data_IF_763536314253
#
_entry.id   IF_763536314253
#
_cell.length_a   1.000
_cell.length_b   1.000
_cell.length_c   1.000
_cell.angle_alpha   90.00
_cell.angle_beta   90.00
_cell.angle_gamma   90.00
#
_symmetry.space_group_name_H-M   'P 1'
#
loop_
_entity.id
_entity.type
_entity.pdbx_description
1 polymer ?
#
# COMPACT_ATOMS: atom_id res chain seq x y z
N UNK A 1 9.01 10.98 -25.13
CA UNK A 1 7.53 10.61 -24.96
C UNK A 1 7.01 9.39 -25.04
N UNK A 2 6.87 9.11 -26.00
CA UNK A 2 6.38 8.18 -26.47
C UNK A 2 7.06 6.61 -25.67
N UNK A 3 8.34 6.56 -25.40
CA UNK A 3 9.08 5.24 -24.70
C UNK A 3 8.38 5.80 -22.87
N UNK A 4 7.92 7.16 -22.64
CA UNK A 4 7.76 7.29 -21.21
C UNK A 4 6.17 6.99 -20.75
N UNK A 5 5.11 6.81 -22.32
CA UNK A 5 4.26 6.40 -22.17
C UNK A 5 4.27 4.64 -21.94
N UNK A 6 5.05 3.97 -22.46
CA UNK A 6 4.87 2.71 -22.80
C UNK A 6 5.43 2.56 -21.58
N UNK A 7 6.28 3.33 -20.59
CA UNK A 7 6.89 2.70 -19.16
C UNK A 7 5.84 3.10 -18.38
N UNK A 8 4.95 4.13 -18.71
CA UNK A 8 3.84 4.12 -17.44
C UNK A 8 2.56 3.30 -17.96
N UNK A 9 2.70 2.64 -19.19
CA UNK A 9 1.09 1.72 -19.48
C UNK A 9 1.91 0.64 -18.95
N UNK A 10 3.22 0.31 -18.52
CA UNK A 10 3.34 -0.87 -18.07
C UNK A 10 3.88 -0.61 -16.02
N UNK A 11 3.70 -0.06 -16.25
CA UNK A 11 4.03 0.57 -14.61
C UNK A 11 3.56 1.18 -13.40
N UNK A 12 1.85 1.85 -14.31
CA UNK A 12 0.96 2.18 -14.40
C UNK A 12 0.60 2.28 -12.78
N UNK A 13 0.30 1.19 -12.60
CA UNK A 13 0.19 0.85 -10.85
C UNK A 13 1.17 1.03 -9.75
N UNK A 14 1.95 1.04 -9.94
CA UNK A 14 3.50 1.37 -9.49
C UNK A 14 3.87 2.59 -9.15
N UNK A 15 3.45 3.48 -10.11
CA UNK A 15 3.45 5.09 -10.47
C UNK A 15 2.22 5.38 -9.60
N UNK A 16 1.10 4.79 -9.78
CA UNK A 16 -0.12 5.47 -9.30
C UNK A 16 0.52 4.68 -7.35
N UNK A 17 0.29 3.76 -6.75
CA UNK A 17 1.15 3.01 -5.60
C UNK A 17 1.52 4.23 -4.75
N UNK A 18 2.95 4.84 -5.35
CA UNK A 18 4.48 5.70 -5.13
C UNK A 18 3.44 6.82 -5.05
N UNK A 19 2.48 7.67 -5.98
CA UNK A 19 1.81 8.87 -6.12
C UNK A 19 0.70 8.75 -5.06
N UNK A 20 0.33 7.92 -4.90
CA UNK A 20 -0.96 7.65 -3.34
C UNK A 20 -0.18 7.92 -2.06
N UNK A 21 0.93 6.95 -1.75
CA UNK A 21 1.82 7.63 -0.55
C UNK A 21 2.32 8.91 -0.28
N UNK A 22 3.34 9.33 -1.28
CA UNK A 22 3.87 10.78 -1.53
C UNK A 22 2.62 11.68 -1.11
N UNK A 23 0.90 11.42 -1.94
CA UNK A 23 0.33 12.46 -1.13
C UNK A 23 -0.22 12.15 -0.23
N UNK A 24 -0.50 10.78 0.36
CA UNK A 24 -1.12 10.31 1.94
C UNK A 24 0.43 10.73 3.27
N UNK A 25 1.19 10.80 2.56
CA UNK A 25 2.70 11.95 3.22
C UNK A 25 2.38 12.60 3.45
N UNK A 26 1.85 13.49 2.47
CA UNK A 26 1.97 15.24 2.54
C UNK A 26 0.75 15.73 3.23
N UNK A 27 0.01 15.40 2.85
CA UNK A 27 -1.86 15.83 3.51
C UNK A 27 -1.71 15.39 4.74
N UNK A 28 -1.17 14.03 4.88
CA UNK A 28 -1.01 13.52 6.52
C UNK A 28 -0.07 14.07 7.52
N UNK A 29 0.66 14.87 7.07
CA UNK A 29 1.38 15.66 7.80
C UNK A 29 0.88 17.47 8.24
N UNK A 30 0.12 17.49 7.17
CA UNK A 30 0.14 19.20 6.61
C UNK A 30 -1.26 19.71 6.73
N UNK A 31 -1.92 18.71 6.52
CA UNK A 31 -3.80 19.60 5.90
C UNK A 31 -4.87 19.39 6.64
N UNK A 32 -5.00 17.77 6.84
CA UNK A 32 -6.28 17.38 7.31
C UNK A 32 -6.18 16.67 8.59
N UNK A 33 -5.43 15.31 8.65
CA UNK A 33 -4.63 14.65 9.64
C UNK A 33 -4.09 15.00 10.57
N UNK A 34 -4.12 14.78 11.94
CA UNK A 34 -2.83 14.95 13.10
C UNK A 34 -1.94 13.81 12.37
N UNK A 35 -0.48 14.21 12.42
CA UNK A 35 0.56 13.10 12.56
C UNK A 35 0.60 12.00 13.05
N UNK A 36 0.03 12.14 14.77
CA UNK A 36 -0.29 11.38 15.91
C UNK A 36 -0.94 9.87 15.29
N UNK A 37 -2.08 10.74 14.04
CA UNK A 37 -2.93 9.46 14.16
C UNK A 37 -2.14 8.66 12.73
N UNK A 38 -1.53 9.26 11.78
CA UNK A 38 -0.79 8.60 11.15
C UNK A 38 -0.21 7.07 10.97
N UNK A 39 1.31 7.66 12.58
CA UNK A 39 2.04 6.78 13.20
C UNK A 39 0.63 5.97 14.13
N UNK A 40 0.09 6.66 14.45
CA UNK A 40 -0.87 5.34 15.74
C UNK A 40 -1.68 4.14 14.54
N UNK A 41 -2.09 4.40 13.42
CA UNK A 41 -2.34 3.94 12.14
C UNK A 41 -1.45 2.37 11.68
N UNK A 42 -0.42 3.38 11.19
CA UNK A 42 0.80 2.72 10.97
C UNK A 42 1.61 1.81 11.91
N UNK A 43 1.42 1.61 13.07
CA UNK A 43 1.65 1.11 14.09
C UNK A 43 0.77 -0.32 13.83
N UNK A 44 -0.50 0.16 14.61
CA UNK A 44 -1.19 -0.54 14.52
C UNK A 44 -1.55 -1.75 13.17
N UNK A 45 -1.40 -1.10 12.20
CA UNK A 45 -0.93 -1.96 10.78
C UNK A 45 0.11 -2.83 10.98
N UNK A 46 1.31 -2.08 11.31
CA UNK A 46 2.18 -2.89 11.44
C UNK A 46 2.48 -4.13 12.16
N UNK A 47 1.82 -4.17 13.77
CA UNK A 47 1.27 -5.16 14.57
C UNK A 47 0.65 -6.50 13.87
N UNK A 48 -0.55 -5.83 13.07
CA UNK A 48 -1.65 -6.72 13.21
C UNK A 48 -0.95 -7.75 11.51
N UNK A 49 -0.27 -6.80 10.37
CA UNK A 49 0.38 -7.06 9.63
C UNK A 49 1.28 -8.04 10.05
N UNK A 50 2.30 -8.30 11.20
CA UNK A 50 3.32 -9.54 11.59
C UNK A 50 2.38 -10.35 12.73
N UNK A 51 1.04 -10.34 13.07
CA UNK A 51 0.31 -11.49 13.38
C UNK A 51 -0.17 -12.19 12.63
N UNK A 52 -0.61 -11.59 11.49
CA UNK A 52 -1.54 -12.43 10.82
C UNK A 52 -1.08 -12.18 9.41
N UNK A 53 -0.25 -12.46 8.82
CA UNK A 53 1.03 -12.40 7.27
C UNK A 53 0.24 -13.14 6.09
N UNK A 54 -0.61 -14.10 6.51
CA UNK A 54 -1.68 -14.93 6.05
C UNK A 54 -2.73 -14.38 4.86
N UNK A 55 -3.16 -13.40 6.08
CA UNK A 55 -4.90 -13.10 6.06
C UNK A 55 -4.49 -11.68 4.77
N UNK A 56 -3.08 -10.96 5.16
CA UNK A 56 -2.84 -10.08 4.41
C UNK A 56 -2.20 -10.36 3.43
N UNK A 57 -1.47 -10.98 2.92
CA UNK A 57 -1.26 -11.71 2.22
C UNK A 57 -2.54 -12.01 0.98
N UNK A 58 -3.61 -12.86 1.33
CA UNK A 58 -5.01 -12.80 0.67
C UNK A 58 -5.81 -11.86 0.50
N UNK A 59 -5.67 -11.15 1.42
CA UNK A 59 -6.36 -9.86 0.78
C UNK A 59 -5.84 -8.51 -0.08
N UNK A 60 -4.72 -8.74 -0.06
CA UNK A 60 -3.40 -7.92 -1.21
C UNK A 60 -3.79 -8.98 -2.74
N UNK A 61 -3.54 -10.09 -2.49
CA UNK A 61 -4.30 -11.12 -3.68
C UNK A 61 -5.34 -10.43 -4.26
N UNK A 62 -6.54 -10.56 -3.62
CA UNK A 62 -8.07 -10.40 -3.74
C UNK A 62 -7.92 -9.12 -4.45
N UNK A 63 -7.81 -7.84 -3.86
CA UNK A 63 -7.86 -6.55 -4.15
C UNK A 63 -7.47 -6.15 -5.22
N UNK A 64 -6.13 -6.42 -5.46
CA UNK A 64 -5.08 -6.57 -6.50
C UNK A 64 -5.69 -7.20 -7.87
N UNK A 65 -6.23 -9.24 -7.28
CA UNK A 65 -7.20 -9.60 -8.40
C UNK A 65 -7.97 -9.01 -8.96
N UNK A 66 -8.97 -8.37 -7.92
CA UNK A 66 -10.12 -7.17 -8.53
C UNK A 66 -9.69 -6.71 -9.34
N UNK A 67 -8.49 -5.76 -9.29
CA UNK A 67 -8.36 -4.58 -9.84
C UNK A 67 -7.50 -4.97 -11.26
N UNK A 68 -6.95 -6.07 -11.53
CA UNK A 68 -6.75 -6.80 -12.79
C UNK A 68 -7.92 -6.94 -13.38
N UNK A 69 -8.75 -7.51 -12.78
CA UNK A 69 -9.71 -7.71 -13.85
C UNK A 69 -10.96 -6.87 -13.97
N UNK A 70 -10.79 -5.61 -13.95
CA UNK A 70 -11.15 -4.52 -14.61
C UNK A 70 -10.45 -4.23 -15.68
N UNK A 71 -11.09 -3.74 -16.57
CA UNK A 71 -10.86 -2.71 -18.06
C UNK A 71 -10.28 -1.84 -17.82
N UNK A 72 -9.00 -1.57 -18.59
CA UNK A 72 -8.12 -0.53 -18.75
C UNK A 72 -8.81 1.02 -18.31
N UNK A 73 -10.54 1.07 -18.51
CA UNK A 73 -10.67 2.62 -18.44
C UNK A 73 -11.22 2.64 -17.41
N UNK A 74 -11.71 1.59 -16.57
CA UNK A 74 -12.50 1.14 -15.13
C UNK A 74 -11.27 1.30 -14.41
N UNK A 75 -9.78 0.57 -14.77
CA UNK A 75 -9.10 0.84 -14.00
C UNK A 75 -8.23 2.03 -13.24
N UNK A 76 -8.10 3.16 -14.56
CA UNK A 76 -7.83 4.08 -14.21
C UNK A 76 -8.52 5.31 -13.33
N UNK A 77 -10.04 5.05 -13.76
CA UNK A 77 -11.22 5.63 -13.00
C UNK A 77 -10.95 5.37 -11.74
N UNK A 78 -11.16 3.99 -11.32
CA UNK A 78 -10.88 3.61 -10.06
C UNK A 78 -9.63 3.94 -9.61
N UNK A 79 -8.48 4.43 -10.15
CA UNK A 79 -7.64 4.77 -9.41
C UNK A 79 -7.22 6.09 -9.47
N UNK A 80 -8.00 6.76 -10.13
CA UNK A 80 -8.32 8.47 -9.69
C UNK A 80 -9.12 8.73 -8.99
N UNK A 81 -10.67 7.83 -8.54
CA UNK A 81 -11.58 7.83 -7.35
C UNK A 81 -10.32 7.64 -5.90
N UNK A 82 -9.65 6.46 -5.74
CA UNK A 82 -8.89 6.14 -4.62
C UNK A 82 -8.18 7.26 -4.38
N UNK A 83 -7.66 7.51 -5.68
CA UNK A 83 -5.99 9.00 -5.25
C UNK A 83 -7.05 10.27 -4.55
N UNK A 84 -8.15 10.51 -5.10
CA UNK A 84 -8.52 11.65 -4.48
C UNK A 84 -9.52 10.91 -3.10
N UNK A 85 -10.24 9.97 -2.64
CA UNK A 85 -9.98 9.44 -1.53
C UNK A 85 -8.99 9.31 -0.66
N UNK A 86 -8.00 8.74 -1.62
CA UNK A 86 -6.69 8.90 -0.42
C UNK A 86 -6.29 10.21 0.35
N UNK A 87 -7.08 11.45 -0.07
CA UNK A 87 -6.78 12.26 1.21
C UNK A 87 -7.68 11.98 1.91
N UNK A 88 -8.75 12.03 1.96
CA UNK A 88 -9.85 11.53 3.07
C UNK A 88 -9.44 10.66 4.07
N UNK A 89 -8.76 9.41 3.59
CA UNK A 89 -8.72 8.27 4.23
C UNK A 89 -7.28 7.93 3.95
N UNK A 90 -6.24 9.15 4.34
CA UNK A 90 -4.65 9.38 5.03
C UNK A 90 -4.34 7.98 5.80
N UNK A 91 -5.18 7.82 7.09
CA UNK A 91 -4.64 7.06 7.92
C UNK A 91 -4.84 5.80 7.60
N UNK A 92 -5.63 5.33 6.23
CA UNK A 92 -5.81 3.89 6.04
C UNK A 92 -4.70 3.84 5.11
N UNK A 93 -4.32 4.54 4.31
CA UNK A 93 -3.00 4.12 3.51
C UNK A 93 -2.34 4.19 4.50
N UNK A 94 -1.93 4.78 6.04
CA UNK A 94 -0.50 4.58 6.75
C UNK A 94 -0.95 2.84 7.20
N UNK A 95 -1.94 2.51 7.88
CA UNK A 95 -2.52 1.24 8.18
C UNK A 95 -2.12 0.26 7.11
N UNK A 96 -2.27 0.61 5.75
CA UNK A 96 -2.51 -0.78 4.67
C UNK A 96 -0.34 -0.46 4.54
N UNK A 97 -0.07 0.46 4.57
CA UNK A 97 1.47 0.73 4.58
C UNK A 97 2.45 -0.29 5.90
N UNK A 98 1.69 0.32 7.01
CA UNK A 98 1.84 -0.73 8.10
C UNK A 98 1.92 -1.94 8.22
N UNK A 99 0.83 -2.59 7.64
CA UNK A 99 0.13 -4.06 7.35
C UNK A 99 1.19 -4.91 6.61
N UNK A 100 1.62 -4.10 5.33
CA UNK A 100 2.52 -4.82 4.49
C UNK A 100 3.86 -4.62 4.92
N UNK A 101 4.65 -3.41 5.68
CA UNK A 101 5.64 -3.57 6.54
C UNK A 101 5.77 -4.38 7.63
N UNK A 102 4.86 -4.45 7.96
CA UNK A 102 5.03 -6.07 9.23
C UNK A 102 4.83 -7.16 9.34
N UNK A 103 4.17 -7.88 7.94
CA UNK A 103 3.82 -8.68 7.12
C UNK A 103 5.49 -9.34 6.53
N UNK A 104 6.35 -8.39 5.67
CA UNK A 104 7.23 -8.32 5.46
C UNK A 104 8.49 -8.44 6.26
N UNK A 105 8.78 -7.72 7.50
CA UNK A 105 9.80 -7.94 8.60
C UNK A 105 8.90 -9.28 9.07
N UNK A 106 8.23 -9.50 9.51
CA UNK A 106 7.80 -11.48 9.99
C UNK A 106 8.32 -12.33 9.15
N UNK A 107 8.32 -12.45 7.76
CA UNK A 107 8.68 -13.26 6.78
C UNK A 107 10.05 -12.89 6.50
N UNK A 108 11.01 -11.87 6.50
CA UNK A 108 12.52 -12.05 6.62
C UNK A 108 13.11 -12.05 8.34
N UNK A 109 12.47 -12.11 9.04
CA UNK A 109 12.69 -12.68 10.66
C UNK A 109 12.74 -14.17 10.16
N UNK A 110 11.64 -14.91 10.01
CA UNK A 110 11.58 -16.23 9.83
C UNK A 110 12.49 -16.60 8.55
N UNK A 111 12.83 -16.24 7.59
CA UNK A 111 14.03 -16.56 6.62
C UNK A 111 15.03 -16.65 7.38
N UNK A 112 15.47 -15.28 8.04
CA UNK A 112 16.76 -15.39 8.83
C UNK A 112 17.36 -16.36 9.89
N UNK A 113 16.16 -16.67 10.96
CA UNK A 113 16.13 -18.03 11.76
C UNK A 113 15.98 -19.12 11.24
N UNK A 114 15.57 -19.09 10.01
CA UNK A 114 15.89 -20.73 9.03
C UNK A 114 17.28 -20.82 8.84
N UNK A 115 18.01 -19.61 8.33
CA UNK A 115 19.74 -19.88 8.09
C UNK A 115 20.14 -20.06 9.20
N UNK A 116 20.06 -19.94 10.48
CA UNK A 116 20.55 -19.11 11.48
C UNK A 116 20.53 -20.69 12.48
N UNK A 117 19.63 -21.25 12.08
CA UNK A 117 20.02 -22.89 12.69
C UNK A 117 21.04 -24.33 12.17
N UNK A 118 21.62 -24.63 13.12
CA UNK A 118 22.52 -25.51 12.39
C UNK A 118 22.89 -26.52 12.30
#
# INVERSE_FOLDING_TARGET
>A
MKELEGFVKKYRFEVFLVALFALAGIFGMGLIWSPFWSVLFASAGGIIGALMPQAIKKMSHAVIGFLFRQDQNTQLILAGVILVLSILVCPLVFLLAGLHAGKTLHLTILEISSQTKP
#
